data_IF_304288126364
#
_entry.id   IF_304288126364
#
_cell.length_a   1.000
_cell.length_b   1.000
_cell.length_c   1.000
_cell.angle_alpha   90.00
_cell.angle_beta   90.00
_cell.angle_gamma   90.00
#
_symmetry.space_group_name_H-M   'P 1'
#
loop_
_entity.id
_entity.type
_entity.pdbx_description
1 polymer ?
#
# COMPACT_ATOMS: atom_id res chain seq x y z
N UNK A 1 -5.86 -7.46 -12.46
CA UNK A 1 -6.93 -6.93 -12.54
C UNK A 1 -7.83 -7.42 -12.50
N UNK A 2 -9.35 -7.48 -11.74
CA UNK A 2 -10.90 -8.18 -12.14
C UNK A 2 -11.09 -9.29 -12.03
N UNK A 3 -10.13 -10.47 -11.56
CA UNK A 3 -10.16 -12.13 -11.37
C UNK A 3 -11.02 -11.86 -10.19
N UNK A 4 -10.77 -11.11 -9.06
CA UNK A 4 -11.14 -11.66 -7.74
C UNK A 4 -11.82 -10.18 -7.24
N UNK A 5 -12.95 -10.35 -6.20
CA UNK A 5 -13.27 -9.05 -5.78
C UNK A 5 -13.88 -9.33 -4.29
N UNK A 6 -13.94 -7.96 -3.61
CA UNK A 6 -14.74 -8.36 -1.80
C UNK A 6 -16.25 -8.48 -2.19
N UNK A 7 -16.68 -9.10 -1.72
CA UNK A 7 -18.36 -9.29 -1.48
C UNK A 7 -18.73 -9.10 -0.16
N UNK A 8 -20.12 -8.45 -0.12
CA UNK A 8 -20.90 -8.90 1.68
C UNK A 8 -22.12 -8.85 1.02
N UNK A 9 -23.07 -9.52 1.71
CA UNK A 9 -24.75 -9.92 1.63
C UNK A 9 -24.87 -8.60 2.00
N UNK A 10 -24.75 -7.65 2.64
CA UNK A 10 -25.65 -6.35 3.05
C UNK A 10 -24.25 -5.35 3.07
N UNK A 11 -22.98 -5.34 3.49
CA UNK A 11 -22.66 -4.43 3.11
C UNK A 11 -21.18 -4.21 3.21
N UNK A 12 -20.07 -3.53 2.94
CA UNK A 12 -18.94 -3.33 2.23
C UNK A 12 -18.73 -1.64 2.88
N UNK A 13 -17.62 -1.59 3.52
CA UNK A 13 -16.71 -0.28 4.48
C UNK A 13 -15.41 -0.17 4.49
N UNK A 14 -15.13 1.34 3.92
CA UNK A 14 -13.88 1.24 3.57
C UNK A 14 -13.45 2.65 3.97
N UNK A 15 -12.88 2.72 4.93
CA UNK A 15 -11.88 4.02 5.46
C UNK A 15 -10.41 4.34 4.94
N UNK A 16 -10.31 5.40 4.22
CA UNK A 16 -8.90 5.84 4.07
C UNK A 16 -8.17 7.09 5.27
N UNK A 17 -7.28 6.60 5.55
CA UNK A 17 -7.05 7.66 6.83
C UNK A 17 -5.92 8.52 6.80
N UNK A 18 -6.33 9.70 7.09
CA UNK A 18 -4.35 10.52 7.19
C UNK A 18 -4.21 11.31 5.67
N UNK A 19 -5.37 11.17 5.26
CA UNK A 19 -5.43 11.90 3.65
C UNK A 19 -5.27 13.24 4.33
N UNK A 20 -4.98 14.48 3.44
CA UNK A 20 -5.09 16.04 3.39
C UNK A 20 -6.20 15.95 3.13
N UNK A 21 -6.68 17.40 3.57
CA UNK A 21 -7.78 17.72 3.41
C UNK A 21 -7.88 18.47 1.73
N UNK A 22 -9.12 18.07 1.04
CA UNK A 22 -9.39 18.38 -0.52
C UNK A 22 -9.97 17.63 -1.12
N UNK A 23 -10.10 17.82 -2.59
CA UNK A 23 -10.82 17.33 -3.35
C UNK A 23 -10.04 16.18 -3.96
N UNK A 24 -10.93 14.45 -3.80
CA UNK A 24 -9.92 13.42 -4.57
C UNK A 24 -11.08 12.79 -5.91
N UNK A 25 -10.19 12.54 -6.47
CA UNK A 25 -11.10 10.97 -7.68
C UNK A 25 -11.03 9.81 -7.02
N UNK A 26 -12.14 9.34 -6.56
CA UNK A 26 -12.31 8.30 -6.26
C UNK A 26 -12.59 7.16 -7.63
N UNK A 27 -11.86 6.20 -8.03
CA UNK A 27 -12.13 5.16 -9.04
C UNK A 27 -12.43 3.95 -8.50
N UNK A 28 -13.73 4.08 -8.68
CA UNK A 28 -14.32 2.00 -7.88
C UNK A 28 -13.79 1.39 -9.10
N UNK A 29 -13.66 -0.02 -9.24
CA UNK A 29 -13.19 -0.41 -10.07
C UNK A 29 -14.38 -1.58 -9.96
N UNK A 30 -15.24 -2.53 -11.01
CA UNK A 30 -16.16 -3.43 -10.78
C UNK A 30 -15.54 -4.30 -11.88
N UNK A 31 -15.92 -5.49 -12.05
CA UNK A 31 -16.23 -6.74 -12.63
C UNK A 31 -17.76 -7.87 -12.04
N UNK A 32 -18.29 -7.98 -12.40
CA UNK A 32 -19.47 -9.07 -12.24
C UNK A 32 -18.65 -10.53 -12.45
N UNK A 33 -18.36 -11.28 -11.75
CA UNK A 33 -17.47 -12.50 -11.23
C UNK A 33 -18.22 -13.42 -10.79
N UNK A 34 -19.40 -13.25 -10.67
CA UNK A 34 -20.04 -14.15 -9.34
C UNK A 34 -21.61 -14.60 -10.34
N UNK A 35 -22.11 -13.35 -10.28
CA UNK A 35 -23.55 -13.44 -11.10
C UNK A 35 -23.13 -13.46 -12.85
N UNK A 36 -23.02 -15.00 -13.28
CA UNK A 36 -22.39 -14.90 -14.87
C UNK A 36 -23.85 -14.22 -15.72
N UNK A 37 -23.70 -14.62 -16.98
CA UNK A 37 -24.75 -14.00 -17.71
C UNK A 37 -25.65 -15.20 -18.98
N UNK A 38 -25.44 -16.43 -18.19
CA UNK A 38 -25.58 -17.58 -18.81
C UNK A 38 -27.77 -17.74 -19.22
N UNK A 39 -27.81 -18.51 -20.03
CA UNK A 39 -29.00 -18.73 -20.32
C UNK A 39 -29.39 -19.86 -18.92
N UNK A 40 -28.90 -20.13 -18.20
CA UNK A 40 -28.71 -21.12 -16.90
C UNK A 40 -29.66 -20.49 -15.96
N UNK A 41 -29.97 -21.03 -14.58
CA UNK A 41 -30.82 -20.43 -13.52
C UNK A 41 -29.54 -19.84 -12.89
N UNK A 42 -28.57 -19.49 -12.86
CA UNK A 42 -27.39 -18.89 -12.57
C UNK A 42 -27.28 -17.28 -13.28
N UNK A 43 -27.49 -17.36 -14.59
CA UNK A 43 -27.46 -16.05 -15.03
C UNK A 43 -28.71 -15.56 -15.01
N UNK A 44 -29.77 -15.89 -13.94
CA UNK A 44 -30.99 -14.93 -13.77
C UNK A 44 -30.75 -14.11 -12.02
N UNK A 45 -29.56 -14.41 -11.77
CA UNK A 45 -28.56 -13.70 -10.58
C UNK A 45 -28.96 -11.97 -11.26
N UNK A 46 -28.95 -11.00 -10.30
CA UNK A 46 -29.01 -9.56 -9.74
C UNK A 46 -28.63 -8.98 -9.00
N UNK A 47 -27.17 -8.63 -9.04
CA UNK A 47 -26.28 -7.42 -7.80
C UNK A 47 -27.27 -6.56 -8.12
N UNK A 48 -27.60 -5.74 -7.46
CA UNK A 48 -28.27 -4.31 -7.08
C UNK A 48 -27.59 -3.71 -5.67
N UNK A 49 -27.17 -2.48 -5.76
CA UNK A 49 -26.53 -1.97 -4.40
C UNK A 49 -26.58 -0.34 -4.68
N UNK A 50 -26.25 0.16 -3.65
CA UNK A 50 -26.28 1.62 -3.90
C UNK A 50 -24.55 2.09 -3.17
N UNK A 51 -24.06 3.15 -3.32
CA UNK A 51 -22.74 3.41 -3.54
C UNK A 51 -22.84 4.64 -2.46
N UNK A 52 -22.36 4.98 -1.40
CA UNK A 52 -21.80 5.73 -0.58
C UNK A 52 -20.54 6.80 -0.74
N UNK A 53 -20.32 7.85 -0.47
CA UNK A 53 -18.57 8.22 -0.74
C UNK A 53 -19.06 9.65 0.49
N UNK A 54 -18.24 9.72 1.14
CA UNK A 54 -18.68 10.93 2.56
C UNK A 54 -19.82 10.68 3.11
N UNK A 55 -20.69 9.61 3.16
CA UNK A 55 -22.09 10.21 3.80
C UNK A 55 -22.92 10.15 2.65
N UNK A 56 -22.66 10.83 1.26
CA UNK A 56 -23.56 11.30 0.00
C UNK A 56 -23.37 9.99 -0.53
N UNK A 57 -25.09 9.69 -1.29
CA UNK A 57 -25.33 8.73 -1.93
C UNK A 57 -24.67 8.85 -3.31
N UNK A 58 -23.57 8.50 -4.03
CA UNK A 58 -22.86 8.87 -5.29
C UNK A 58 -23.58 8.57 -6.52
N UNK A 59 -24.07 6.72 -6.17
CA UNK A 59 -25.06 6.22 -7.15
C UNK A 59 -26.00 4.81 -6.43
N UNK A 60 -26.88 4.72 -7.03
CA UNK A 60 -28.08 4.46 -6.75
C UNK A 60 -28.66 3.05 -7.79
N UNK A 61 -28.83 1.93 -6.92
CA UNK A 61 -29.20 0.78 -7.68
C UNK A 61 -28.61 0.79 -8.72
N UNK A 62 -26.94 0.73 -8.62
CA UNK A 62 -25.97 -0.21 -9.82
C UNK A 62 -25.88 -1.33 -9.57
N UNK A 63 -25.93 -1.77 -11.15
CA UNK A 63 -25.95 -3.29 -10.88
C UNK A 63 -25.13 -3.32 -12.51
N UNK A 64 -23.56 -4.04 -12.20
CA UNK A 64 -22.33 -4.29 -12.87
C UNK A 64 -22.85 -4.55 -14.33
N UNK A 65 -23.73 -5.75 -13.79
CA UNK A 65 -23.66 -6.70 -15.72
C UNK A 65 -24.43 -5.54 -16.58
N UNK A 66 -25.32 -5.09 -16.41
CA UNK A 66 -25.78 -4.07 -16.98
C UNK A 66 -25.20 -3.17 -17.35
N UNK A 67 -24.53 -2.53 -16.71
CA UNK A 67 -23.18 -1.22 -16.89
C UNK A 67 -22.38 -1.44 -18.22
N UNK A 68 -21.95 -3.07 -17.90
CA UNK A 68 -20.89 -3.68 -18.37
C UNK A 68 -21.19 -4.68 -19.61
N UNK A 69 -22.62 -4.75 -19.60
CA UNK A 69 -23.47 -5.42 -21.32
C UNK A 69 -23.00 -6.76 -20.69
N UNK A 70 -22.03 -7.63 -19.72
CA UNK A 70 -22.10 -8.65 -19.71
C UNK A 70 -21.35 -9.07 -18.62
N UNK A 71 -20.82 -10.49 -18.03
CA UNK A 71 -20.34 -11.12 -17.18
C UNK A 71 -18.69 -10.52 -17.34
N UNK A 72 -18.06 -10.67 -16.37
CA UNK A 72 -16.67 -10.50 -16.48
C UNK A 72 -15.93 -9.99 -17.03
N UNK A 73 -16.81 -8.21 -17.47
CA UNK A 73 -16.52 -7.14 -18.34
C UNK A 73 -15.85 -6.34 -17.57
N UNK A 74 -15.10 -5.61 -17.09
CA UNK A 74 -14.21 -4.67 -16.62
C UNK A 74 -15.43 -2.97 -16.83
N UNK A 75 -15.50 -2.23 -15.36
CA UNK A 75 -16.23 -1.01 -15.44
C UNK A 75 -15.66 -0.26 -14.70
N UNK A 76 -15.56 1.13 -14.95
CA UNK A 76 -14.50 1.64 -13.77
C UNK A 76 -15.57 3.19 -13.37
N UNK A 77 -16.03 3.13 -12.28
CA UNK A 77 -17.18 4.52 -11.89
C UNK A 77 -16.17 5.74 -11.07
N UNK A 78 -16.08 6.61 -11.41
CA UNK A 78 -15.48 7.38 -11.10
C UNK A 78 -16.06 8.51 -10.04
N UNK A 79 -15.97 8.78 -9.36
CA UNK A 79 -16.39 10.14 -8.33
C UNK A 79 -15.56 11.14 -7.58
N UNK A 80 -16.25 12.58 -7.53
CA UNK A 80 -15.39 13.69 -7.03
C UNK A 80 -15.92 13.42 -5.52
N UNK A 81 -15.04 13.85 -4.51
CA UNK A 81 -15.00 13.53 -2.92
C UNK A 81 -14.25 14.41 -2.11
N UNK A 82 -15.01 15.35 -1.46
CA UNK A 82 -14.34 16.53 -0.46
C UNK A 82 -14.10 15.56 0.34
N UNK A 83 -12.63 15.70 1.63
CA UNK A 83 -12.34 15.41 2.64
C UNK A 83 -12.18 16.49 3.15
N UNK A 84 -12.44 16.59 4.86
CA UNK A 84 -12.36 17.75 5.48
C UNK A 84 -11.76 17.10 6.53
N UNK A 85 -11.29 16.33 7.09
CA UNK A 85 -11.17 15.54 8.36
C UNK A 85 -10.11 14.66 8.28
N UNK A 86 -9.57 14.81 7.23
CA UNK A 86 -8.33 13.86 6.90
C UNK A 86 -9.09 12.15 6.60
N UNK A 87 -10.15 11.80 7.01
CA UNK A 87 -10.70 10.48 6.46
C UNK A 87 -12.01 10.39 5.34
N UNK A 88 -11.78 9.60 3.98
CA UNK A 88 -12.30 9.65 3.14
C UNK A 88 -13.53 7.79 4.01
N UNK A 89 -14.24 7.96 4.04
CA UNK A 89 -15.64 6.57 3.76
C UNK A 89 -15.98 6.56 2.45
N UNK A 90 -15.75 5.10 1.97
CA UNK A 90 -16.82 4.56 1.08
C UNK A 90 -17.61 3.78 1.42
N UNK A 91 -19.00 3.45 1.12
CA UNK A 91 -19.83 2.77 1.78
C UNK A 91 -20.48 2.40 0.27
N UNK A 92 -20.41 0.75 0.30
CA UNK A 92 -21.41 0.24 -0.51
C UNK A 92 -22.87 -0.96 0.81
N UNK A 93 -23.76 -0.21 -0.18
CA UNK A 93 -25.13 -0.77 0.68
C UNK A 93 -25.83 -1.46 -0.64
N UNK A 94 -26.77 -3.11 0.35
CA UNK A 94 -27.52 -3.57 -0.67
C UNK A 94 -28.92 -3.44 0.16
N UNK A 95 -29.58 -2.46 -0.58
CA UNK A 95 -30.93 -2.07 0.48
C UNK A 95 -31.76 -2.70 -0.18
N UNK A 96 -31.24 -4.28 -0.28
CA UNK A 96 -32.73 -4.87 -0.49
C UNK A 96 -33.30 -5.35 -1.99
N UNK A 97 -32.45 -4.87 -3.51
CA UNK A 97 -32.84 -4.87 -4.65
C UNK A 97 -32.04 -6.07 -4.74
N UNK A 98 -32.53 -6.41 -6.53
CA UNK A 98 -32.10 -7.62 -7.04
C UNK A 98 -32.74 -9.01 -6.54
N UNK A 99 -31.47 -10.08 -6.78
CA UNK A 99 -32.09 -11.30 -6.00
C UNK A 99 -30.90 -11.83 -5.16
N UNK A 100 -31.77 -12.39 -3.72
CA UNK A 100 -31.26 -12.91 -2.82
C UNK A 100 -30.63 -14.38 -3.38
N UNK A 101 -29.81 -15.47 -2.88
CA UNK A 101 -29.26 -16.60 -2.79
C UNK A 101 -29.26 -17.18 -4.44
N UNK A 102 -28.95 -16.07 -5.10
CA UNK A 102 -28.75 -16.81 -6.66
C UNK A 102 -27.13 -15.78 -7.43
N UNK A 103 -26.04 -17.21 -7.41
CA UNK A 103 -26.23 -18.51 -7.45
C UNK A 103 -25.85 -18.83 -6.11
N UNK A 104 -25.59 -18.54 -5.12
CA UNK A 104 -24.84 -19.07 -3.75
C UNK A 104 -25.76 -17.95 -2.62
N UNK A 105 -26.32 -18.68 -1.37
CA UNK A 105 -26.44 -17.30 -0.44
C UNK A 105 -25.28 -16.84 -0.35
N UNK A 106 -25.78 -15.32 0.56
CA UNK A 106 -24.60 -14.51 1.06
C UNK A 106 -23.81 -13.86 0.10
N UNK A 107 -24.00 -14.22 -1.60
CA UNK A 107 -23.15 -13.37 -3.06
C UNK A 107 -23.92 -12.49 -2.97
N UNK A 108 -25.03 -11.53 -2.81
CA UNK A 108 -25.69 -11.18 -3.47
C UNK A 108 -25.49 -9.25 -3.24
N UNK A 109 -25.14 -9.40 -2.26
CA UNK A 109 -25.04 -7.60 -1.92
C UNK A 109 -23.50 -6.83 -2.73
N UNK A 110 -23.25 -6.00 -2.26
CA UNK A 110 -22.21 -4.83 -3.03
C UNK A 110 -21.06 -6.04 -2.77
N UNK A 111 -20.72 -5.61 -4.23
CA UNK A 111 -19.29 -6.08 -4.91
C UNK A 111 -18.06 -5.41 -5.48
N UNK A 112 -17.08 -5.56 -4.95
CA UNK A 112 -15.61 -4.30 -5.68
C UNK A 112 -14.66 -4.90 -6.13
N UNK A 113 -13.91 -4.49 -6.67
CA UNK A 113 -12.66 -5.37 -7.27
C UNK A 113 -11.67 -4.33 -7.08
N UNK A 114 -11.29 -3.54 -6.97
CA UNK A 114 -10.60 -2.21 -6.04
C UNK A 114 -11.31 -0.81 -6.02
N UNK A 115 -10.70 -0.19 -5.37
CA UNK A 115 -10.93 1.49 -4.68
C UNK A 115 -9.06 1.66 -5.42
N UNK A 116 -9.01 3.06 -5.89
CA UNK A 116 -8.37 3.71 -5.98
C UNK A 116 -8.66 5.23 -5.75
N UNK A 117 -8.50 6.31 -5.02
CA UNK A 117 -8.05 7.15 -4.60
C UNK A 117 -7.14 8.44 -4.65
N UNK A 118 -7.00 9.01 -5.91
CA UNK A 118 -6.22 10.33 -5.66
C UNK A 118 -6.46 11.61 -5.59
N UNK A 119 -5.59 12.56 -5.26
CA UNK A 119 -5.61 14.13 -4.92
C UNK A 119 -6.34 14.81 -6.16
N UNK A 120 -7.39 15.76 -6.34
CA UNK A 120 -7.69 16.22 -7.82
C UNK A 120 -6.68 17.67 -7.73
N UNK A 121 -5.67 17.92 -8.72
CA UNK A 121 -4.77 18.95 -7.99
C UNK A 121 -5.16 20.33 -9.09
N UNK A 122 -6.40 19.88 -9.65
CA UNK A 122 -6.51 21.19 -10.49
C UNK A 122 -7.66 22.29 -10.21
N UNK A 123 -7.69 22.48 -8.87
CA UNK A 123 -8.05 23.23 -7.91
C UNK A 123 -6.63 24.12 -7.08
N UNK A 124 -5.55 23.69 -7.16
CA UNK A 124 -4.63 24.39 -6.54
C UNK A 124 -3.57 24.92 -7.64
N UNK A 125 -4.24 26.41 -8.19
CA UNK A 125 -2.74 27.42 -8.70
C UNK A 125 -1.78 26.96 -7.80
N UNK A 126 -0.66 26.62 -8.60
CA UNK A 126 0.41 26.34 -8.50
C UNK A 126 1.05 27.53 -7.39
N UNK A 127 0.76 27.71 -6.43
CA UNK A 127 2.04 28.28 -5.16
C UNK A 127 2.86 27.12 -4.23
N UNK A 128 3.66 27.32 -5.09
CA UNK A 128 5.08 26.36 -4.37
C UNK A 128 5.52 25.76 -2.97
N UNK A 129 5.00 25.49 -2.44
CA UNK A 129 6.00 24.64 -1.67
C UNK A 129 6.41 23.54 -1.80
N UNK A 130 7.98 23.35 -2.28
CA UNK A 130 8.98 22.29 -2.19
C UNK A 130 8.65 21.66 -0.92
N UNK A 131 7.82 20.67 -1.32
CA UNK A 131 7.51 19.04 -0.45
C UNK A 131 8.83 18.05 -0.36
N UNK A 132 10.12 18.72 -0.24
CA UNK A 132 11.05 17.68 -0.07
C UNK A 132 11.36 16.97 1.04
N UNK A 133 10.21 16.31 1.85
CA UNK A 133 10.61 15.26 2.44
C UNK A 133 10.17 13.89 2.34
N UNK A 134 10.60 13.13 1.36
CA UNK A 134 10.41 12.20 1.02
C UNK A 134 12.05 11.60 0.52
N UNK A 135 13.14 12.32 1.07
CA UNK A 135 14.10 11.57 0.42
C UNK A 135 14.94 11.20 2.28
N UNK A 136 15.19 10.79 3.36
CA UNK A 136 16.27 10.54 4.22
C UNK A 136 17.73 10.54 3.07
N UNK A 137 17.93 11.33 2.99
CA UNK A 137 19.63 11.74 2.82
C UNK A 137 20.00 10.84 4.44
N UNK A 138 20.33 9.49 4.22
CA UNK A 138 21.39 8.37 4.93
C UNK A 138 22.94 9.30 4.51
N UNK A 139 22.82 10.61 5.07
CA UNK A 139 24.32 11.32 5.20
C UNK A 139 24.84 10.72 6.73
N UNK A 140 25.40 9.96 7.27
CA UNK A 140 25.68 9.67 8.34
C UNK A 140 27.02 8.18 8.54
N UNK A 141 28.05 8.76 8.31
CA UNK A 141 29.22 8.58 8.73
C UNK A 141 29.62 7.30 7.71
N UNK A 142 30.51 8.16 6.76
CA UNK A 142 31.23 7.66 6.38
C UNK A 142 32.86 8.78 6.32
N UNK A 143 32.86 9.16 7.41
CA UNK A 143 34.25 9.65 8.25
C UNK A 143 34.85 9.08 9.02
N UNK A 144 34.11 7.91 9.64
CA UNK A 144 34.80 7.06 10.83
C UNK A 144 35.69 5.67 10.67
N UNK A 145 35.97 5.55 9.51
CA UNK A 145 36.83 4.57 8.36
C UNK A 145 37.66 4.75 8.47
N UNK A 146 38.28 6.27 7.89
CA UNK A 146 39.69 6.68 7.29
C UNK A 146 40.33 6.96 8.77
N UNK A 147 39.47 7.37 10.06
CA UNK A 147 40.57 7.23 11.31
C UNK A 147 40.58 6.40 12.11
N UNK A 148 39.62 5.55 12.03
CA UNK A 148 39.97 4.11 12.67
C UNK A 148 40.76 3.19 11.89
N UNK A 149 41.23 3.60 10.64
CA UNK A 149 42.55 2.75 9.66
C UNK A 149 43.98 3.46 10.07
N UNK A 150 43.36 4.89 10.59
CA UNK A 150 44.97 5.39 10.79
C UNK A 150 44.77 5.23 11.97
N UNK A 151 44.59 5.09 13.45
CA UNK A 151 44.66 4.66 14.85
C UNK A 151 45.37 2.55 14.82
N UNK A 152 44.53 2.33 13.56
CA UNK A 152 44.88 0.56 13.98
C UNK A 152 46.03 0.55 12.82
N UNK A 153 46.57 1.31 12.12
CA UNK A 153 47.70 1.19 11.87
C UNK A 153 49.19 1.26 12.55
N UNK A 154 48.37 2.48 13.24
CA UNK A 154 49.85 3.11 14.10
C UNK A 154 49.60 2.01 15.54
N UNK A 155 48.77 1.76 16.17
CA UNK A 155 48.93 0.70 16.91
C UNK A 155 49.41 -0.43 16.60
N UNK A 156 49.52 -0.97 15.23
CA UNK A 156 49.82 -2.11 14.74
C UNK A 156 51.36 -1.51 14.73
N UNK A 157 51.70 -1.05 14.20
CA UNK A 157 53.52 -0.47 13.74
C UNK A 157 53.80 -0.29 15.16
N UNK A 158 53.28 0.12 16.37
CA UNK A 158 53.80 0.02 17.52
C UNK A 158 54.37 -1.04 17.97
N UNK A 159 53.40 -1.95 17.84
CA UNK A 159 53.43 -3.41 18.21
C UNK A 159 54.58 -4.17 17.84
N UNK A 160 54.60 -4.21 16.35
CA UNK A 160 55.93 -4.84 15.33
C UNK A 160 56.97 -3.75 15.94
N UNK A 161 57.19 -2.97 15.96
CA UNK A 161 58.47 -2.49 17.00
C UNK A 161 58.81 -2.69 18.07
N UNK A 162 57.74 -3.20 19.05
CA UNK A 162 57.95 -3.66 20.21
C UNK A 162 58.50 -5.12 20.35
N UNK A 163 57.90 -5.80 19.11
CA UNK A 163 58.22 -7.23 19.00
C UNK A 163 59.93 -7.71 18.33
N UNK A 164 60.29 -6.63 17.32
CA UNK A 164 61.62 -6.56 16.67
C UNK A 164 62.31 -6.03 17.87
N UNK A 165 62.21 -5.73 18.96
CA UNK A 165 63.00 -5.77 20.27
C UNK A 165 63.29 -6.64 21.12
N UNK A 166 62.75 -7.34 21.13
CA UNK A 166 62.43 -9.26 21.48
C UNK A 166 63.33 -9.73 21.60
N UNK A 167 64.26 -10.20 20.65
CA UNK A 167 64.83 -11.26 19.92
C UNK A 167 66.31 -10.45 20.23
N UNK A 168 66.82 -10.69 21.94
CA UNK A 168 67.87 -10.51 22.50
C UNK A 168 68.16 -12.20 22.71
N UNK A 169 69.21 -12.57 22.22
CA UNK A 169 69.45 -14.12 22.27
C UNK A 169 70.17 -13.76 23.48
N UNK A 170 69.59 -14.45 24.62
CA UNK A 170 70.67 -15.28 26.08
C UNK A 170 71.43 -15.93 25.62
N UNK A 171 72.97 -15.62 25.79
CA UNK A 171 73.79 -16.72 25.78
C UNK A 171 74.33 -16.82 27.26
N UNK A 172 74.22 -18.12 27.67
CA UNK A 172 74.58 -18.51 28.93
C UNK A 172 75.67 -18.57 29.11
N UNK A 173 76.66 -18.21 29.48
CA UNK A 173 78.18 -18.89 29.98
C UNK A 173 77.84 -19.38 31.16
N UNK A 174 78.60 -20.87 30.98
CA UNK A 174 78.51 -21.74 32.66
C UNK A 174 79.70 -21.11 33.70
N UNK A 175 79.54 -21.02 34.84
CA UNK A 175 80.74 -20.84 35.81
C UNK A 175 81.92 -22.03 35.51
N UNK A 176 82.81 -21.56 35.39
CA UNK A 176 83.87 -22.89 35.65
C UNK A 176 84.28 -23.12 37.33
N UNK A 177 84.46 -24.45 37.37
CA UNK A 177 84.81 -24.72 38.52
C UNK A 177 86.50 -25.09 38.94
N UNK A 178 86.63 -24.69 40.21
CA UNK A 178 88.22 -24.96 40.58
C UNK A 178 88.95 -26.28 40.37
#
# INVERSE_FOLDING_TARGET
MYKTARISPSSLRYYGLGLRNGVYNVELHFAEIVMDDSKSWKGLGRRIFDIYIQGEKALQNFNILEEAKGSKIAVIRTFKANVTNGIMEIHFFWAGRGTCCIPYQSSYGPLVSAIHVSLDSSGFGSQSNHDNRLTGEIVGIVVGGAGALLILSFVFYLWWKKDARGHIRVDTDSPRKA
#
